data_IF_502937768346
#
_entry.id   IF_502937768346
#
_cell.length_a   1.000
_cell.length_b   1.000
_cell.length_c   1.000
_cell.angle_alpha   90.00
_cell.angle_beta   90.00
_cell.angle_gamma   90.00
#
_symmetry.space_group_name_H-M   'P 1'
#
loop_
_entity.id
_entity.type
_entity.pdbx_description
1 polymer ?
#
# COMPACT_ATOMS: atom_id res chain seq x y z
N UNK A 1 10.68 64.54 -6.91
CA UNK A 1 10.28 65.82 -6.12
C UNK A 1 9.11 66.20 -6.37
N UNK A 2 7.59 66.40 -6.18
CA UNK A 2 6.48 66.80 -6.59
C UNK A 2 5.71 66.90 -8.10
N UNK A 3 4.62 66.23 -8.07
CA UNK A 3 3.38 65.39 -9.20
C UNK A 3 2.57 67.35 -9.32
N UNK A 4 2.10 67.79 -10.24
CA UNK A 4 1.11 68.33 -9.97
C UNK A 4 -0.29 67.52 -10.37
N UNK A 5 -1.65 67.80 -9.60
CA UNK A 5 -2.86 67.39 -9.90
C UNK A 5 -3.51 68.45 -10.54
N UNK A 6 -4.85 67.85 -11.06
CA UNK A 6 -5.98 69.24 -11.62
C UNK A 6 -7.41 68.04 -11.93
N UNK A 7 -8.27 69.29 -11.89
CA UNK A 7 -9.75 68.04 -11.06
C UNK A 7 -10.79 67.52 -11.99
N UNK A 8 -11.85 67.00 -11.53
CA UNK A 8 -13.15 66.89 -11.53
C UNK A 8 -14.17 68.18 -11.03
N UNK A 9 -14.79 68.83 -11.60
CA UNK A 9 -15.88 69.26 -11.28
C UNK A 9 -17.15 69.21 -12.04
N UNK A 10 -18.70 69.13 -11.84
CA UNK A 10 -19.57 70.15 -11.76
C UNK A 10 -21.00 69.27 -12.46
N UNK A 11 -21.90 68.72 -11.22
CA UNK A 11 -22.76 69.32 -10.65
C UNK A 11 -23.96 69.16 -11.58
N UNK A 12 -25.76 68.72 -11.22
CA UNK A 12 -26.14 68.31 -9.62
C UNK A 12 -27.83 67.67 -10.66
N UNK A 13 -28.16 66.92 -9.97
CA UNK A 13 -29.31 66.77 -8.72
C UNK A 13 -30.73 67.25 -8.86
N UNK A 14 -31.47 66.56 -8.40
CA UNK A 14 -32.13 66.00 -8.48
C UNK A 14 -33.71 65.84 -9.08
N UNK A 15 -34.66 64.67 -8.67
CA UNK A 15 -36.43 64.76 -8.43
C UNK A 15 -36.84 63.19 -8.16
N UNK A 16 -38.14 63.31 -7.32
CA UNK A 16 -38.42 61.85 -6.27
C UNK A 16 -39.89 61.20 -7.15
N UNK A 17 -39.67 59.67 -6.60
CA UNK A 17 -41.13 59.26 -6.72
C UNK A 17 -42.17 59.43 -6.58
N UNK A 18 -42.93 58.55 -7.02
CA UNK A 18 -43.20 57.13 -7.40
C UNK A 18 -44.34 55.92 -7.96
N UNK A 19 -44.60 54.89 -8.18
CA UNK A 19 -45.52 54.32 -8.34
C UNK A 19 -46.28 53.27 -9.15
N UNK A 20 -46.18 51.77 -8.92
CA UNK A 20 -46.70 50.48 -9.40
C UNK A 20 -46.45 49.60 -11.11
N UNK A 21 -46.04 48.76 -10.79
CA UNK A 21 -46.79 47.54 -11.06
C UNK A 21 -46.75 46.55 -10.55
N UNK A 22 -47.58 45.85 -9.91
CA UNK A 22 -47.81 44.59 -9.18
C UNK A 22 -47.55 43.41 -9.87
N UNK A 23 -46.81 42.41 -9.95
CA UNK A 23 -47.35 40.84 -10.06
C UNK A 23 -47.45 40.34 -11.35
N UNK A 24 -46.15 39.31 -11.76
CA UNK A 24 -46.21 38.62 -12.51
C UNK A 24 -45.67 37.57 -11.58
N UNK A 25 -45.36 36.16 -10.99
CA UNK A 25 -44.46 35.31 -10.39
C UNK A 25 -43.91 34.48 -11.20
N UNK A 26 -42.57 34.48 -10.99
CA UNK A 26 -41.62 32.93 -11.24
C UNK A 26 -40.79 33.41 -9.86
N UNK A 27 -41.28 32.10 -9.32
CA UNK A 27 -40.58 31.93 -7.84
C UNK A 27 -38.99 31.58 -8.13
N UNK A 28 -38.30 31.81 -8.55
CA UNK A 28 -36.78 31.15 -7.87
C UNK A 28 -37.16 30.21 -6.85
N UNK A 29 -37.39 28.94 -7.31
CA UNK A 29 -37.05 27.69 -6.29
C UNK A 29 -36.15 26.79 -6.99
N UNK A 30 -34.85 26.68 -6.91
CA UNK A 30 -33.69 25.30 -7.19
C UNK A 30 -34.63 23.99 -6.67
N UNK A 31 -34.32 22.97 -7.57
CA UNK A 31 -33.52 22.12 -6.85
C UNK A 31 -31.82 22.01 -7.67
N UNK A 32 -30.57 22.46 -6.69
CA UNK A 32 -29.65 21.65 -6.98
C UNK A 32 -29.83 20.52 -6.74
N UNK A 33 -29.53 19.37 -7.78
CA UNK A 33 -29.54 17.86 -8.00
C UNK A 33 -27.94 17.62 -6.90
N UNK A 34 -28.42 16.66 -5.75
CA UNK A 34 -27.63 16.32 -4.38
C UNK A 34 -27.40 15.13 -4.75
N UNK A 35 -27.78 14.07 -6.30
CA UNK A 35 -27.77 13.10 -6.53
C UNK A 35 -26.53 12.20 -6.59
N UNK A 36 -25.08 13.09 -6.94
CA UNK A 36 -24.11 11.92 -6.90
C UNK A 36 -22.69 11.44 -6.44
N UNK A 37 -22.73 11.80 -4.88
CA UNK A 37 -21.80 11.00 -3.99
C UNK A 37 -22.39 10.10 -3.38
N UNK A 38 -23.25 10.06 -3.07
CA UNK A 38 -24.14 8.28 -2.46
C UNK A 38 -24.15 7.34 -3.66
N UNK A 39 -24.52 7.68 -4.67
CA UNK A 39 -24.18 6.56 -5.83
C UNK A 39 -22.80 6.13 -6.21
N UNK A 40 -22.02 7.17 -5.94
CA UNK A 40 -20.45 6.33 -6.15
C UNK A 40 -19.63 5.63 -5.21
N UNK A 41 -20.34 5.77 -3.36
CA UNK A 41 -19.71 5.21 -2.39
C UNK A 41 -20.54 3.86 -2.28
N UNK A 42 -21.89 3.73 -3.33
CA UNK A 42 -22.35 2.65 -3.01
C UNK A 42 -21.70 1.62 -3.82
N UNK A 43 -21.54 2.04 -5.28
CA UNK A 43 -20.59 1.72 -6.40
C UNK A 43 -19.30 0.97 -5.79
N UNK A 44 -18.37 1.96 -5.09
CA UNK A 44 -17.16 1.62 -4.37
C UNK A 44 -17.21 0.16 -3.75
N UNK A 45 -18.18 0.43 -2.58
CA UNK A 45 -18.79 -0.59 -1.36
C UNK A 45 -18.81 -2.09 -1.92
N UNK A 46 -19.94 -2.10 -3.37
CA UNK A 46 -19.68 -3.49 -4.12
C UNK A 46 -18.42 -3.46 -4.93
N UNK A 47 -17.85 -2.52 -5.33
CA UNK A 47 -16.28 -3.71 -5.61
C UNK A 47 -15.65 -3.91 -4.95
N UNK A 48 -15.55 -3.74 -3.51
CA UNK A 48 -14.57 -3.90 -2.16
C UNK A 48 -15.19 -5.18 -1.95
N UNK A 49 -16.80 -5.18 -1.81
CA UNK A 49 -16.41 -6.27 -1.21
C UNK A 49 -18.62 -6.75 -1.73
N UNK A 50 -18.60 -7.76 -3.34
CA UNK A 50 -19.78 -8.28 -3.78
C UNK A 50 -21.40 -8.17 -2.81
N UNK A 51 -20.77 -8.67 -1.76
CA UNK A 51 -21.78 -9.11 -0.51
C UNK A 51 -22.62 -7.81 0.07
N UNK A 52 -22.16 -6.49 -0.30
CA UNK A 52 -23.11 -5.71 -0.04
C UNK A 52 -24.44 -5.57 -0.72
N UNK A 53 -24.69 -5.76 -2.00
CA UNK A 53 -25.90 -6.21 -2.59
C UNK A 53 -26.89 -6.41 -2.32
N UNK A 54 -26.60 -7.25 -0.93
CA UNK A 54 -28.08 -7.50 0.34
C UNK A 54 -28.35 -7.03 1.26
N UNK A 55 -27.13 -6.10 1.48
CA UNK A 55 -27.13 -5.15 2.94
C UNK A 55 -26.32 -4.26 2.69
N UNK A 56 -26.75 -3.40 1.60
CA UNK A 56 -26.50 -2.33 1.41
C UNK A 56 -27.26 -1.27 2.59
N UNK A 57 -26.72 -0.29 3.45
CA UNK A 57 -27.02 0.50 4.01
C UNK A 57 -27.91 1.58 3.87
N UNK A 58 -28.83 1.95 4.12
CA UNK A 58 -30.23 3.18 3.63
C UNK A 58 -29.38 4.25 3.22
N UNK A 59 -29.81 4.93 2.58
CA UNK A 59 -29.44 6.29 2.13
C UNK A 59 -29.01 7.05 2.56
N UNK A 60 -29.93 7.41 4.39
CA UNK A 60 -29.39 8.41 5.10
C UNK A 60 -28.30 7.85 6.07
N UNK A 61 -27.65 6.99 6.18
CA UNK A 61 -26.14 6.29 6.95
C UNK A 61 -25.53 6.55 5.70
N UNK A 62 -25.74 6.20 4.80
CA UNK A 62 -24.56 6.93 3.50
C UNK A 62 -24.56 8.21 2.82
N UNK A 63 -25.60 9.05 3.69
CA UNK A 63 -25.65 10.39 2.63
C UNK A 63 -24.46 11.24 3.62
N UNK A 64 -24.22 11.03 5.00
CA UNK A 64 -22.96 11.47 5.52
C UNK A 64 -21.47 11.64 5.24
N UNK A 65 -21.54 10.36 4.03
CA UNK A 65 -20.42 9.77 3.75
C UNK A 65 -19.98 10.25 2.48
N UNK A 66 -18.83 11.34 1.74
CA UNK A 66 -18.39 11.16 1.15
C UNK A 66 -17.44 10.06 0.72
N UNK A 67 -17.54 10.13 -1.50
CA UNK A 67 -16.77 9.40 -2.37
C UNK A 67 -14.86 9.43 -1.34
N UNK A 68 -14.59 7.87 -1.59
CA UNK A 68 -13.07 8.04 -1.13
C UNK A 68 -11.94 7.84 -2.45
N UNK A 69 -11.23 8.82 -2.38
CA UNK A 69 -10.44 8.51 -3.43
C UNK A 69 -8.87 7.87 -3.45
N UNK A 70 -8.82 7.40 -2.00
CA UNK A 70 -7.97 6.58 -1.07
C UNK A 70 -8.39 5.08 -0.44
N UNK A 71 -7.80 3.86 -1.38
CA UNK A 71 -7.99 2.64 -1.10
C UNK A 71 -8.08 2.14 0.63
N UNK A 72 -7.00 2.50 1.34
CA UNK A 72 -6.88 2.58 2.30
C UNK A 72 -8.72 3.14 3.23
N UNK A 73 -9.10 4.30 2.85
CA UNK A 73 -10.26 5.02 3.54
C UNK A 73 -11.09 4.53 2.82
N UNK A 74 -11.23 3.74 1.58
CA UNK A 74 -12.41 3.38 0.93
C UNK A 74 -12.65 1.58 1.79
N UNK A 75 -11.46 1.13 2.27
CA UNK A 75 -11.88 -0.67 2.99
C UNK A 75 -12.18 0.28 4.80
N UNK A 76 -11.35 1.16 4.95
CA UNK A 76 -11.56 1.63 6.59
C UNK A 76 -13.16 2.12 6.53
N UNK A 77 -13.74 2.69 5.42
CA UNK A 77 -15.28 3.41 5.83
C UNK A 77 -15.84 1.53 5.18
N UNK A 78 -16.00 0.52 4.63
CA UNK A 78 -16.43 -0.21 4.27
C UNK A 78 -16.34 -0.72 5.82
N UNK A 79 -15.63 -0.98 6.67
CA UNK A 79 -15.21 -1.39 8.25
C UNK A 79 -16.16 -1.25 9.09
N UNK A 80 -15.90 -0.11 9.16
CA UNK A 80 -17.15 0.82 10.05
C UNK A 80 -18.05 0.53 9.89
N UNK A 81 -18.92 0.18 8.72
CA UNK A 81 -20.52 0.06 7.94
C UNK A 81 -20.20 -1.56 8.20
N UNK A 82 -19.61 -2.37 8.37
CA UNK A 82 -19.41 -3.56 8.55
C UNK A 82 -19.83 -3.82 10.41
N UNK A 83 -19.01 -2.89 10.83
CA UNK A 83 -19.05 -3.13 12.38
C UNK A 83 -20.53 -2.60 12.69
N UNK A 84 -20.77 -1.76 12.15
CA UNK A 84 -22.66 -1.07 12.14
C UNK A 84 -23.35 -2.46 12.62
N UNK A 85 -23.23 -3.00 11.39
CA UNK A 85 -24.43 -4.54 11.45
C UNK A 85 -24.07 -5.30 12.04
N UNK A 86 -22.71 -5.44 12.68
CA UNK A 86 -22.53 -6.31 13.44
C UNK A 86 -22.53 -6.43 14.86
N UNK A 87 -22.94 -4.90 15.44
CA UNK A 87 -23.52 -4.49 16.29
C UNK A 87 -25.23 -4.23 16.65
N UNK A 88 -25.44 -4.21 15.25
CA UNK A 88 -26.66 -3.73 15.28
C UNK A 88 -27.80 -5.47 15.42
N UNK A 89 -26.71 -6.67 14.63
CA UNK A 89 -27.39 -7.88 14.62
C UNK A 89 -27.90 -8.43 16.17
N UNK A 90 -29.02 -9.13 15.63
CA UNK A 90 -29.92 -9.34 16.71
C UNK A 90 -28.96 -11.41 16.65
N UNK A 91 -28.75 -11.52 17.91
CA UNK A 91 -28.06 -12.90 18.38
C UNK A 91 -28.34 -13.57 19.69
N UNK A 92 -29.60 -13.20 19.91
CA UNK A 92 -30.56 -14.16 20.70
C UNK A 92 -29.89 -15.58 20.51
N UNK A 93 -29.66 -16.38 19.62
CA UNK A 93 -28.94 -17.30 19.17
C UNK A 93 -28.02 -17.99 19.83
N UNK A 94 -26.95 -16.84 20.27
CA UNK A 94 -25.73 -17.61 20.84
C UNK A 94 -25.99 -17.76 21.95
N UNK A 95 -24.64 -19.19 22.43
CA UNK A 95 -24.40 -18.37 23.73
C UNK A 95 -23.77 -17.73 24.36
N UNK A 96 -23.34 -17.65 25.87
CA UNK A 96 -22.68 -16.78 26.48
C UNK A 96 -20.93 -16.94 26.28
N UNK A 97 -20.52 -17.61 25.72
CA UNK A 97 -19.52 -18.28 25.33
C UNK A 97 -19.14 -17.50 23.94
N UNK A 98 -20.01 -17.54 23.14
CA UNK A 98 -19.83 -17.18 21.86
C UNK A 98 -20.44 -15.63 21.59
N UNK A 99 -21.03 -14.88 22.31
CA UNK A 99 -21.60 -13.79 22.99
C UNK A 99 -20.27 -13.06 22.82
N UNK A 100 -19.43 -13.78 23.98
CA UNK A 100 -18.05 -12.80 24.63
C UNK A 100 -16.82 -12.86 23.22
N UNK A 101 -17.13 -14.02 22.74
CA UNK A 101 -16.05 -14.14 21.52
C UNK A 101 -16.25 -13.12 20.31
N UNK A 102 -17.48 -13.14 20.06
CA UNK A 102 -17.99 -12.40 19.40
C UNK A 102 -17.78 -10.58 19.35
N UNK A 103 -18.39 -10.39 20.56
CA UNK A 103 -17.86 -9.49 21.63
C UNK A 103 -16.10 -8.92 21.07
N UNK A 104 -14.69 -9.98 21.51
CA UNK A 104 -14.05 -9.74 21.00
C UNK A 104 -13.56 -9.78 19.75
N UNK A 105 -13.95 -9.95 18.73
CA UNK A 105 -13.96 -10.17 17.55
C UNK A 105 -14.30 -8.48 16.72
N UNK A 106 -15.33 -8.15 17.12
CA UNK A 106 -15.76 -6.97 16.88
C UNK A 106 -14.34 -5.64 17.21
N UNK A 107 -14.11 -6.03 18.57
CA UNK A 107 -13.10 -5.09 19.23
C UNK A 107 -12.09 -5.49 18.30
N UNK A 108 -11.30 -6.63 17.82
CA UNK A 108 -10.27 -6.99 16.88
C UNK A 108 -10.45 -5.90 15.51
N UNK A 109 -11.86 -6.16 14.98
CA UNK A 109 -11.92 -5.64 13.30
C UNK A 109 -11.77 -3.97 13.77
N UNK A 110 -12.32 -3.41 14.83
CA UNK A 110 -11.90 -1.83 15.19
C UNK A 110 -10.66 -1.59 15.28
N UNK A 111 -9.96 -2.48 16.39
CA UNK A 111 -8.02 -2.68 15.86
C UNK A 111 -7.47 -2.19 14.77
N UNK A 112 -7.87 -3.15 13.82
CA UNK A 112 -7.50 -3.96 12.27
C UNK A 112 -7.67 -2.79 11.53
N UNK A 113 -9.01 -1.95 11.65
CA UNK A 113 -9.44 -0.95 10.83
C UNK A 113 -8.90 0.47 11.08
N UNK A 114 -8.70 0.71 12.26
CA UNK A 114 -7.94 2.27 12.80
C UNK A 114 -6.49 1.84 12.34
N UNK A 115 -5.62 0.65 12.36
CA UNK A 115 -4.43 0.57 11.94
C UNK A 115 -4.25 0.71 10.71
N UNK A 116 -5.31 0.58 9.70
CA UNK A 116 -5.22 0.97 8.13
C UNK A 116 -3.90 -0.01 7.59
N UNK A 117 -3.79 -1.18 7.65
CA UNK A 117 -2.49 -1.77 6.96
C UNK A 117 -3.48 -3.12 6.95
N UNK A 118 -3.29 -2.67 5.12
CA UNK A 118 -4.72 -4.01 4.71
C UNK A 118 -3.42 -4.95 3.50
N UNK A 119 -3.86 -5.86 3.17
CA UNK A 119 -3.51 -6.91 2.08
C UNK A 119 -3.34 -6.09 1.00
N UNK A 120 -2.43 -6.18 0.29
CA UNK A 120 -2.41 -6.10 -1.31
C UNK A 120 -2.27 -7.03 -2.10
N UNK A 121 -3.28 -6.58 -3.72
CA UNK A 121 -3.35 -7.78 -4.82
C UNK A 121 -1.96 -7.48 -5.44
N UNK A 122 -0.58 -8.35 -5.22
CA UNK A 122 0.16 -8.00 -6.44
C UNK A 122 0.10 -9.36 -6.64
N UNK A 123 -1.07 -10.57 -6.88
CA UNK A 123 -1.37 -11.89 -7.66
C UNK A 123 -1.95 -11.28 -9.24
N UNK A 124 -3.12 -10.80 -9.13
CA UNK A 124 -3.91 -10.68 -10.13
C UNK A 124 -4.36 -9.57 -10.48
N UNK A 125 -4.84 -8.84 -11.78
CA UNK A 125 -5.50 -7.85 -12.01
C UNK A 125 -6.87 -7.88 -11.63
N UNK A 126 -7.37 -6.60 -10.85
CA UNK A 126 -8.77 -6.34 -10.56
C UNK A 126 -8.50 -6.23 -9.57
N UNK A 127 -9.76 -6.57 -8.33
CA UNK A 127 -9.98 -6.72 -7.20
C UNK A 127 -10.47 -8.34 -6.76
N UNK A 128 -8.97 -8.80 -5.92
CA UNK A 128 -9.38 -10.03 -5.13
C UNK A 128 -9.40 -10.27 -4.08
N UNK A 129 -9.92 -11.21 -3.27
CA UNK A 129 -9.52 -11.35 -2.15
C UNK A 129 -8.15 -11.77 -2.11
N UNK A 130 -7.17 -11.50 -0.69
CA UNK A 130 -5.91 -12.05 -0.31
C UNK A 130 -6.00 -12.25 1.14
N UNK A 131 -5.84 -13.45 1.20
CA UNK A 131 -5.85 -13.74 2.55
C UNK A 131 -4.70 -13.61 3.45
N UNK A 132 -3.61 -13.60 2.93
CA UNK A 132 -2.15 -13.10 3.91
C UNK A 132 -1.55 -12.68 2.48
N UNK A 133 -0.78 -11.51 2.15
CA UNK A 133 -0.04 -10.99 0.94
C UNK A 133 1.64 -11.36 1.57
N UNK A 134 1.45 -10.96 0.58
CA UNK A 134 3.59 -11.65 0.78
C UNK A 134 4.00 -10.94 1.67
N UNK A 135 4.01 -9.48 1.89
CA UNK A 135 4.42 -9.13 3.03
C UNK A 135 4.07 -9.74 4.42
N UNK A 136 2.89 -10.66 4.31
CA UNK A 136 2.44 -10.82 5.65
C UNK A 136 1.32 -10.15 6.45
N UNK A 137 0.76 -9.19 5.73
CA UNK A 137 -0.42 -8.19 5.82
C UNK A 137 -1.15 -9.48 5.77
N UNK A 138 -2.36 -9.53 6.82
CA UNK A 138 -3.58 -10.45 6.94
C UNK A 138 -4.46 -9.43 6.78
N UNK A 139 -5.37 -10.55 5.85
CA UNK A 139 -6.60 -9.97 5.65
C UNK A 139 -7.96 -9.61 7.17
N UNK A 140 -8.52 -9.22 7.28
CA UNK A 140 -9.58 -8.90 8.28
C UNK A 140 -10.29 -10.24 8.61
N UNK A 141 -10.13 -11.29 7.89
CA UNK A 141 -10.91 -12.70 8.70
C UNK A 141 -9.43 -13.11 8.92
N UNK A 142 -8.61 -13.70 8.21
CA UNK A 142 -7.23 -14.34 8.99
C UNK A 142 -6.56 -12.97 9.99
N UNK A 143 -7.11 -11.72 10.02
CA UNK A 143 -6.57 -11.17 11.59
C UNK A 143 -7.23 -11.96 12.54
N UNK A 144 -8.67 -11.68 12.38
CA UNK A 144 -9.42 -12.31 13.78
C UNK A 144 -9.09 -13.78 13.83
N UNK A 145 -9.12 -14.77 13.07
CA UNK A 145 -7.92 -16.32 13.30
C UNK A 145 -7.06 -15.73 13.96
N UNK A 146 -6.36 -15.51 13.42
CA UNK A 146 -4.87 -15.40 14.03
C UNK A 146 -4.74 -14.87 15.48
N UNK A 147 -5.28 -13.69 15.67
CA UNK A 147 -5.39 -12.93 16.94
C UNK A 147 -6.72 -13.19 18.22
N UNK A 148 -6.99 -14.61 17.47
CA UNK A 148 -8.05 -15.40 18.22
C UNK A 148 -7.07 -16.57 19.11
N UNK A 149 -5.93 -16.64 18.62
CA UNK A 149 -5.37 -17.73 19.15
C UNK A 149 -5.14 -18.95 18.10
N UNK A 150 -5.24 -18.82 16.42
CA UNK A 150 -4.73 -19.64 15.41
C UNK A 150 -4.04 -18.84 14.58
N UNK A 151 -2.73 -18.56 14.76
CA UNK A 151 -1.80 -18.44 13.62
C UNK A 151 -1.85 -19.82 12.58
N UNK A 152 -1.98 -20.48 12.83
CA UNK A 152 -1.03 -21.72 12.50
C UNK A 152 -2.43 -21.83 11.08
N UNK A 153 -3.87 -21.99 11.68
CA UNK A 153 -5.37 -21.51 10.56
C UNK A 153 -5.32 -21.03 9.78
N UNK A 154 -4.42 -19.73 9.97
CA UNK A 154 -4.29 -18.16 9.03
C UNK A 154 -3.72 -18.49 8.21
N UNK A 155 -2.17 -19.04 8.46
CA UNK A 155 -1.37 -19.36 7.59
C UNK A 155 -1.77 -21.13 6.68
N UNK A 156 -2.46 -21.81 7.01
CA UNK A 156 -3.37 -23.15 6.58
C UNK A 156 -3.38 -22.50 5.35
N UNK A 157 -4.99 -21.89 5.70
CA UNK A 157 -5.76 -21.53 4.82
C UNK A 157 -5.13 -20.24 3.41
N UNK A 158 -4.21 -19.49 3.98
CA UNK A 158 -3.56 -18.62 2.96
C UNK A 158 -2.91 -19.58 2.04
N UNK A 159 -2.02 -20.65 2.16
CA UNK A 159 -1.63 -21.86 1.58
C UNK A 159 -2.58 -22.26 0.89
N UNK A 160 -3.57 -22.99 1.03
CA UNK A 160 -4.29 -23.34 0.69
C UNK A 160 -5.95 -22.49 -0.42
N UNK A 161 -5.93 -21.55 -0.26
CA UNK A 161 -6.83 -20.76 -0.38
C UNK A 161 -6.50 -18.95 -0.57
N UNK A 162 -5.06 -18.68 -0.45
CA UNK A 162 -4.77 -17.33 -0.92
C UNK A 162 -6.12 -16.34 -1.20
N UNK A 163 -6.33 -16.59 -2.64
CA UNK A 163 -7.08 -15.77 -3.27
C UNK A 163 -8.69 -16.03 -3.44
N UNK A 164 -9.04 -17.12 -2.75
CA UNK A 164 -10.35 -17.35 -2.55
C UNK A 164 -11.43 -16.59 -1.59
N UNK A 165 -13.03 -16.72 -1.85
CA UNK A 165 -13.46 -15.80 -1.55
C UNK A 165 -13.89 -16.88 0.12
N UNK A 166 -13.86 -16.66 0.87
CA UNK A 166 -14.63 -17.29 2.23
C UNK A 166 -15.38 -18.25 1.98
N UNK A 167 -16.20 -18.60 1.36
CA UNK A 167 -17.57 -19.38 0.75
C UNK A 167 -16.98 -20.49 -0.27
N UNK A 168 -15.41 -20.24 -0.44
CA UNK A 168 -15.12 -21.52 -1.36
C UNK A 168 -13.78 -22.02 -0.84
N UNK A 169 -13.74 -21.58 0.74
CA UNK A 169 -12.69 -22.09 1.79
C UNK A 169 -13.12 -23.47 1.97
N UNK A 170 -12.11 -24.94 2.11
CA UNK A 170 -12.21 -26.18 2.58
C UNK A 170 -11.27 -26.24 3.62
N UNK A 171 -10.57 -25.46 3.97
CA UNK A 171 -9.21 -25.72 4.63
C UNK A 171 -10.01 -26.21 6.27
N UNK A 172 -10.04 -27.46 6.77
CA UNK A 172 -9.96 -28.04 8.23
C UNK A 172 -9.77 -27.24 8.96
N UNK A 173 -10.65 -26.85 10.34
CA UNK A 173 -10.76 -26.26 11.37
C UNK A 173 -11.39 -24.70 11.03
N UNK A 174 -11.17 -24.20 9.79
CA UNK A 174 -12.28 -23.17 9.45
C UNK A 174 -13.24 -23.13 10.22
N UNK A 175 -14.39 -24.10 9.64
CA UNK A 175 -15.61 -24.35 10.49
C UNK A 175 -15.92 -23.98 11.88
N UNK A 176 -15.23 -25.05 12.39
CA UNK A 176 -15.13 -25.28 13.61
C UNK A 176 -14.44 -23.60 14.34
N UNK A 177 -13.38 -23.01 13.91
CA UNK A 177 -13.42 -21.35 14.40
C UNK A 177 -14.43 -20.41 14.15
N UNK A 178 -15.45 -20.65 13.02
CA UNK A 178 -16.23 -19.87 12.66
C UNK A 178 -17.69 -20.36 13.93
N UNK A 179 -17.77 -21.21 14.27
CA UNK A 179 -18.89 -21.43 15.19
C UNK A 179 -18.50 -21.11 16.22
N UNK A 180 -17.34 -21.19 16.88
CA UNK A 180 -16.67 -20.71 18.20
C UNK A 180 -16.77 -19.03 18.16
N UNK A 181 -16.44 -18.03 16.73
CA UNK A 181 -16.02 -16.75 16.91
C UNK A 181 -17.52 -16.13 17.21
N UNK A 182 -18.56 -16.80 17.16
CA UNK A 182 -19.93 -15.92 17.28
C UNK A 182 -19.98 -14.83 15.87
N UNK A 183 -19.94 -15.14 15.13
CA UNK A 183 -19.85 -14.27 13.61
C UNK A 183 -20.01 -15.50 12.87
N UNK A 184 -21.25 -15.58 12.28
CA UNK A 184 -22.16 -16.01 10.96
C UNK A 184 -20.92 -16.26 9.76
N UNK A 185 -21.34 -16.88 9.01
CA UNK A 185 -21.07 -17.28 7.04
C UNK A 185 -21.02 -16.04 6.76
N UNK A 186 -22.30 -15.17 6.84
CA UNK A 186 -22.56 -14.11 6.24
C UNK A 186 -21.48 -12.91 6.48
N UNK A 187 -21.49 -12.70 7.75
CA UNK A 187 -20.35 -11.61 7.81
C UNK A 187 -19.41 -12.04 8.25
N UNK A 188 -18.95 -12.94 8.11
CA UNK A 188 -17.47 -12.94 7.63
C UNK A 188 -17.42 -12.73 5.85
N UNK A 189 -18.20 -13.57 5.30
CA UNK A 189 -18.00 -12.83 3.85
C UNK A 189 -18.29 -11.29 3.59
N UNK A 190 -19.25 -10.65 4.55
CA UNK A 190 -18.83 -9.11 4.48
C UNK A 190 -17.63 -9.02 4.85
N UNK A 191 -17.06 -9.61 6.16
CA UNK A 191 -15.52 -9.11 6.70
C UNK A 191 -14.37 -8.96 5.35
N UNK A 192 -14.45 -10.25 4.70
CA UNK A 192 -13.54 -10.15 3.61
C UNK A 192 -13.23 -9.64 2.15
N UNK A 193 -12.54 -8.34 2.72
CA UNK A 193 -12.93 -7.35 1.37
C UNK A 193 -11.94 -8.11 -0.23
N UNK A 194 -12.24 -7.56 -1.13
CA UNK A 194 -11.53 -7.47 -2.23
C UNK A 194 -10.73 -6.40 -2.42
N UNK A 195 -9.18 -6.90 -2.39
CA UNK A 195 -8.23 -5.38 -2.44
C UNK A 195 -7.71 -5.06 -4.00
N UNK A 196 -7.79 -3.67 -4.15
CA UNK A 196 -7.37 -3.69 -5.91
C UNK A 196 -6.27 -3.91 -6.18
N UNK A 197 -6.06 -4.42 -7.75
CA UNK A 197 -4.79 -5.31 -7.90
C UNK A 197 -3.62 -3.80 -7.48
N UNK A 198 -2.57 -4.02 -7.12
CA UNK A 198 -1.36 -2.63 -6.64
C UNK A 198 -0.59 -2.84 -8.44
N UNK A 199 -1.10 -1.72 -9.40
CA UNK A 199 -0.24 -1.62 -10.29
C UNK A 199 0.64 -0.29 -10.02
N UNK A 200 1.73 -0.52 -9.79
CA UNK A 200 3.04 0.56 -9.65
C UNK A 200 2.50 1.94 -10.70
N UNK A 201 2.33 3.21 -10.50
CA UNK A 201 2.51 3.87 -11.60
C UNK A 201 3.44 5.08 -11.53
N UNK A 202 4.20 4.23 -11.09
CA UNK A 202 5.93 4.69 -10.57
C UNK A 202 6.70 4.17 -11.46
N UNK A 203 7.58 4.36 -11.88
CA UNK A 203 8.63 3.59 -12.70
C UNK A 203 9.97 4.19 -12.15
N UNK A 204 11.01 2.83 -11.80
CA UNK A 204 12.27 2.98 -10.83
C UNK A 204 13.26 2.42 -12.18
N UNK A 205 13.92 2.86 -12.75
CA UNK A 205 15.08 2.04 -13.55
C UNK A 205 16.15 2.15 -12.38
N UNK A 206 17.33 0.90 -12.37
CA UNK A 206 18.05 0.77 -12.16
C UNK A 206 19.40 0.45 -12.78
N UNK A 207 20.56 0.87 -12.17
CA UNK A 207 21.77 0.13 -13.39
C UNK A 207 21.47 -1.18 -13.16
N UNK A 208 21.92 -2.06 -14.13
CA UNK A 208 21.84 -3.67 -14.76
C UNK A 208 22.57 -4.51 -13.87
N UNK A 209 23.34 -4.00 -12.37
CA UNK A 209 24.12 -4.70 -11.89
C UNK A 209 23.19 -4.60 -10.65
N UNK A 210 22.61 -3.14 -10.24
CA UNK A 210 21.93 -3.36 -9.22
C UNK A 210 20.29 -3.83 -8.97
N UNK A 211 19.43 -3.71 -10.48
CA UNK A 211 18.53 -4.61 -10.85
C UNK A 211 18.73 -5.82 -11.11
N UNK A 212 20.07 -6.62 -10.89
CA UNK A 212 20.26 -7.86 -11.12
C UNK A 212 20.64 -8.37 -9.39
N UNK A 213 21.10 -7.68 -8.72
CA UNK A 213 20.67 -8.06 -7.22
C UNK A 213 19.63 -8.20 -6.36
N UNK A 214 19.07 -6.82 -6.77
CA UNK A 214 17.22 -7.08 -6.40
C UNK A 214 16.58 -7.70 -6.80
N UNK A 215 16.68 -8.97 -7.60
CA UNK A 215 16.03 -9.73 -8.38
C UNK A 215 16.80 -11.09 -7.66
N UNK A 216 17.74 -11.43 -6.72
CA UNK A 216 18.74 -12.04 -6.27
C UNK A 216 19.23 -12.79 -7.24
N UNK A 217 20.42 -11.96 -7.53
CA UNK A 217 21.40 -12.39 -8.42
C UNK A 217 22.52 -11.22 -8.66
N UNK A 218 23.23 -11.99 -7.98
CA UNK A 218 24.59 -10.94 -7.97
C UNK A 218 26.36 -11.06 -8.54
N UNK A 219 25.76 -11.87 -9.49
CA UNK A 219 26.14 -12.22 -10.86
C UNK A 219 27.49 -11.01 -11.00
N UNK A 220 26.22 -10.02 -11.50
CA UNK A 220 26.96 -8.76 -12.25
C UNK A 220 27.84 -7.69 -11.37
N UNK A 221 27.29 -7.61 -10.00
CA UNK A 221 27.70 -6.78 -9.12
C UNK A 221 29.52 -7.53 -9.12
N UNK A 222 29.88 -8.76 -8.63
CA UNK A 222 31.28 -9.34 -8.55
C UNK A 222 31.82 -9.50 -9.82
N UNK A 223 31.31 -9.52 -11.69
CA UNK A 223 31.88 -9.29 -12.70
C UNK A 223 32.01 -7.98 -12.59
N UNK A 224 31.35 -7.01 -11.92
CA UNK A 224 31.72 -5.80 -12.07
C UNK A 224 32.68 -5.07 -11.27
N UNK A 225 32.96 -5.80 -9.53
CA UNK A 225 33.71 -5.51 -9.30
C UNK A 225 35.61 -5.97 -9.47
N UNK A 226 35.42 -7.37 -9.99
CA UNK A 226 36.57 -8.02 -10.73
C UNK A 226 36.82 -7.26 -12.07
N UNK A 227 36.36 -6.92 -12.55
CA UNK A 227 36.78 -5.83 -13.91
C UNK A 227 37.26 -4.30 -13.42
N UNK A 228 37.04 -3.71 -12.39
CA UNK A 228 37.16 -2.44 -11.39
C UNK A 228 36.11 -1.44 -12.16
N UNK A 229 35.53 -2.18 -13.22
CA UNK A 229 33.82 -1.01 -12.86
C UNK A 229 33.30 -0.41 -12.25
N UNK A 230 32.89 -1.33 -11.01
CA UNK A 230 33.07 -0.83 -9.71
C UNK A 230 33.53 -0.87 -8.59
N UNK A 231 33.39 -0.77 -7.25
CA UNK A 231 34.33 -0.79 -6.48
C UNK A 231 33.71 -0.63 -5.35
N UNK A 232 34.30 -1.27 -4.12
CA UNK A 232 33.35 -1.30 -2.94
C UNK A 232 32.24 0.30 -2.39
N UNK A 233 33.06 1.06 -2.81
CA UNK A 233 33.00 2.84 -2.21
C UNK A 233 31.83 3.56 -3.20
N UNK A 234 31.43 2.51 -4.20
CA UNK A 234 30.22 3.27 -4.96
C UNK A 234 28.75 3.44 -4.52
N UNK A 235 28.11 4.78 -4.86
CA UNK A 235 27.09 4.83 -4.10
C UNK A 235 25.89 4.71 -5.19
N UNK A 236 24.93 4.01 -5.41
CA UNK A 236 23.86 3.95 -6.02
C UNK A 236 22.70 4.16 -5.20
N UNK A 237 21.67 5.95 -5.73
CA UNK A 237 20.44 6.06 -4.81
C UNK A 237 20.98 6.37 -3.25
N UNK A 238 22.27 7.18 -3.05
CA UNK A 238 22.91 7.31 -1.76
C UNK A 238 23.11 5.61 -0.77
N UNK A 239 22.83 4.69 -1.76
CA UNK A 239 23.37 3.25 -0.83
C UNK A 239 24.64 2.79 -0.99
N UNK A 240 25.51 2.09 -0.43
CA UNK A 240 26.66 1.23 -0.63
C UNK A 240 26.12 0.11 -1.62
N UNK A 241 26.97 -0.59 -2.03
CA UNK A 241 26.49 -2.19 -2.28
C UNK A 241 26.68 -3.08 -1.05
N UNK A 242 26.61 -3.17 0.09
CA UNK A 242 26.60 -3.79 1.24
C UNK A 242 24.80 -3.12 1.74
N UNK A 243 24.41 -1.84 1.44
CA UNK A 243 23.07 -1.84 1.90
C UNK A 243 21.89 -2.95 1.24
N UNK A 244 22.51 -2.60 -0.36
CA UNK A 244 21.86 -3.65 -1.20
C UNK A 244 21.59 -4.84 -1.23
N UNK A 245 23.15 -5.35 -0.53
CA UNK A 245 23.20 -6.95 -0.42
C UNK A 245 22.46 -7.04 0.54
N UNK A 246 22.26 -6.39 2.16
CA UNK A 246 21.38 -6.56 3.07
C UNK A 246 20.10 -6.53 2.78
N UNK A 247 19.43 -5.50 1.90
CA UNK A 247 18.60 -6.12 1.85
C UNK A 247 18.02 -6.53 0.77
N UNK A 248 18.72 -7.62 -0.12
CA UNK A 248 18.65 -8.71 -0.99
C UNK A 248 18.50 -10.18 -0.09
N UNK A 249 19.33 -10.21 1.31
CA UNK A 249 19.25 -11.01 1.63
C UNK A 249 20.40 -11.96 1.20
N UNK A 250 21.31 -11.67 0.72
CA UNK A 250 22.87 -12.10 0.09
C UNK A 250 23.89 -12.16 1.08
N UNK A 251 24.23 -12.66 2.09
CA UNK A 251 24.95 -13.35 2.86
C UNK A 251 26.36 -13.11 2.19
N UNK A 252 26.47 -13.85 1.34
CA UNK A 252 27.66 -14.61 0.86
C UNK A 252 28.03 -13.23 0.22
N UNK A 253 27.69 -12.66 -0.84
CA UNK A 253 28.02 -10.92 -1.07
C UNK A 253 28.08 -10.03 0.12
N UNK A 254 27.39 -10.27 0.73
CA UNK A 254 27.92 -9.62 2.44
C UNK A 254 29.26 -9.51 2.81
N UNK A 255 29.71 -10.90 3.26
CA UNK A 255 30.83 -11.51 3.75
C UNK A 255 32.29 -10.98 2.22
N UNK A 256 31.67 -11.13 1.31
CA UNK A 256 32.40 -11.03 -0.08
C UNK A 256 33.05 -9.39 0.02
N UNK A 257 32.14 -8.63 0.11
CA UNK A 257 32.30 -7.20 0.24
C UNK A 257 33.06 -6.33 1.38
N UNK A 258 32.61 -7.33 2.27
CA UNK A 258 33.96 -6.59 3.50
C UNK A 258 34.94 -7.66 3.60
N UNK A 259 35.25 -8.43 3.13
CA UNK A 259 36.27 -8.91 2.43
C UNK A 259 37.31 -7.82 1.77
N UNK A 260 36.44 -7.28 0.75
CA UNK A 260 36.79 -6.62 0.03
C UNK A 260 37.91 -4.90 0.75
N UNK A 261 37.23 -4.79 1.46
CA UNK A 261 37.34 -3.47 2.90
C UNK A 261 35.90 -2.41 2.50
N UNK A 262 34.71 -3.12 2.60
CA UNK A 262 33.33 -2.10 2.61
C UNK A 262 33.64 -1.36 3.96
N UNK A 263 33.18 -0.30 4.07
CA UNK A 263 32.96 0.20 5.11
C UNK A 263 31.47 -0.23 5.88
N UNK A 264 31.72 -1.18 7.15
CA UNK A 264 30.51 -1.89 7.67
C UNK A 264 29.67 -0.64 8.47
N UNK A 265 30.20 0.31 8.63
CA UNK A 265 29.56 1.55 9.22
C UNK A 265 28.86 2.23 8.49
N UNK A 266 29.30 1.98 7.24
CA UNK A 266 28.42 3.24 6.55
C UNK A 266 27.00 3.49 6.30
N UNK A 267 26.77 4.57 6.56
CA UNK A 267 25.28 5.07 6.43
C UNK A 267 25.16 5.82 5.26
N UNK A 268 23.57 5.02 4.49
CA UNK A 268 23.01 5.62 3.23
C UNK A 268 22.31 6.77 3.99
N UNK A 269 22.79 7.54 2.33
CA UNK A 269 22.36 9.24 2.06
C UNK A 269 20.99 9.53 1.37
N UNK A 270 20.54 10.38 1.05
CA UNK A 270 19.75 10.63 0.75
C UNK A 270 19.73 10.64 -1.34
N UNK A 271 19.15 9.59 -1.72
CA UNK A 271 19.79 9.59 -3.87
C UNK A 271 18.90 10.73 -4.15
N UNK A 272 18.30 11.34 -4.05
CA UNK A 272 17.77 12.95 -4.43
C UNK A 272 17.13 13.87 -3.09
N UNK A 273 16.89 15.04 -3.47
CA UNK A 273 16.50 16.22 -2.74
C UNK A 273 14.45 16.41 -2.86
N UNK A 274 14.47 17.10 -2.15
CA UNK A 274 12.76 17.18 -2.15
C UNK A 274 12.27 17.86 -3.68
N UNK A 275 13.82 19.26 -4.16
CA UNK A 275 13.36 19.98 -5.07
C UNK A 275 13.23 18.79 -6.86
N UNK A 276 13.94 17.29 -6.47
CA UNK A 276 14.30 16.94 -7.76
C UNK A 276 12.75 15.69 -7.67
N UNK A 277 12.21 15.92 -6.63
CA UNK A 277 11.18 14.55 -6.52
C UNK A 277 9.87 15.34 -7.28
N UNK A 278 10.12 16.72 -6.70
CA UNK A 278 9.08 17.74 -7.14
C UNK A 278 9.04 18.03 -8.78
N UNK A 279 9.78 17.34 -9.33
CA UNK A 279 10.15 17.67 -10.94
C UNK A 279 9.84 16.25 -11.76
N UNK A 280 9.04 15.53 -10.93
CA UNK A 280 8.55 13.80 -11.81
C UNK A 280 6.83 14.68 -11.35
N UNK A 281 6.08 15.42 -11.16
CA UNK A 281 4.90 16.03 -11.03
C UNK A 281 3.88 14.93 -10.92
N UNK A 282 2.49 14.36 -11.12
CA UNK A 282 1.56 12.96 -10.94
C UNK A 282 2.38 11.63 -10.40
N UNK A 283 2.78 11.87 -12.29
CA UNK A 283 3.12 10.40 -12.26
C UNK A 283 5.10 10.57 -12.21
N UNK A 284 5.73 9.58 -11.58
CA UNK A 284 7.57 9.89 -11.14
C UNK A 284 8.19 8.78 -12.23
N UNK A 285 9.56 9.29 -13.05
CA UNK A 285 10.08 8.08 -13.18
C UNK A 285 11.33 8.35 -12.28
N UNK A 286 11.69 7.39 -12.19
CA UNK A 286 13.17 7.21 -10.96
C UNK A 286 14.01 6.99 -11.87
N UNK A 287 15.67 7.32 -12.12
CA UNK A 287 16.53 6.68 -12.60
C UNK A 287 17.35 7.06 -11.82
N UNK A 288 17.37 6.01 -10.82
CA UNK A 288 18.99 5.63 -9.99
C UNK A 288 20.74 5.40 -10.70
N UNK A 289 21.23 6.40 -10.31
CA UNK A 289 22.54 6.37 -11.03
C UNK A 289 24.05 5.85 -9.68
N UNK A 290 24.60 5.52 -10.55
CA UNK A 290 26.37 5.40 -9.72
C UNK A 290 26.67 6.55 -9.76
N UNK A 291 26.98 6.92 -8.38
CA UNK A 291 27.66 8.27 -8.01
C UNK A 291 27.34 9.54 -8.23
N UNK A 292 25.67 9.72 -8.81
CA UNK A 292 25.23 10.34 -9.23
C UNK A 292 23.96 10.40 -8.11
N UNK A 293 23.06 11.60 -8.41
CA UNK A 293 21.97 11.75 -7.75
C UNK A 293 20.85 11.19 -8.71
N UNK A 294 20.19 10.70 -8.14
CA UNK A 294 18.24 10.02 -8.62
C UNK A 294 18.16 11.34 -8.74
N UNK A 295 17.70 10.89 -10.87
CA UNK A 295 17.12 12.00 -11.68
C UNK A 295 15.27 11.23 -11.69
N UNK A 296 14.80 12.84 -11.77
CA UNK A 296 13.22 12.34 -11.49
C UNK A 296 12.77 13.38 -12.49
N UNK A 297 12.02 12.00 -13.15
CA UNK A 297 11.41 12.83 -14.39
C UNK A 297 9.71 12.52 -14.64
N UNK A 298 9.07 13.70 -14.96
CA UNK A 298 7.34 13.28 -15.61
C UNK A 298 7.66 11.92 -15.91
N UNK A 299 7.18 10.69 -15.32
CA UNK A 299 6.29 9.47 -15.93
C UNK A 299 5.18 9.39 -16.60
N UNK A 300 4.56 8.05 -17.11
CA UNK A 300 3.39 8.26 -17.54
C UNK A 300 2.01 6.87 -16.66
N UNK A 301 1.35 7.44 -16.60
CA UNK A 301 -0.16 6.27 -15.48
C UNK A 301 0.41 4.96 -15.35
N UNK A 302 0.60 4.38 -16.69
CA UNK A 302 0.48 3.26 -17.28
C UNK A 302 1.70 3.02 -18.03
N UNK A 303 3.12 3.42 -17.45
CA UNK A 303 4.31 2.93 -17.32
C UNK A 303 4.72 1.44 -17.28
N UNK A 304 5.50 0.82 -17.60
CA UNK A 304 6.01 -0.67 -16.64
C UNK A 304 6.91 0.08 -15.59
N UNK A 305 6.48 -0.77 -14.34
CA UNK A 305 6.95 -0.47 -13.23
C UNK A 305 8.56 -0.32 -12.83
N UNK A 306 8.87 -1.01 -13.76
CA UNK A 306 10.64 -1.22 -14.13
C UNK A 306 10.66 -2.55 -13.43
N UNK A 307 11.32 -3.34 -13.96
CA UNK A 307 11.88 -4.79 -13.86
C UNK A 307 11.84 -5.60 -12.80
N UNK A 308 12.09 -4.79 -12.07
CA UNK A 308 12.37 -4.94 -10.50
C UNK A 308 10.80 -5.50 -9.62
N UNK A 309 9.70 -4.87 -10.29
CA UNK A 309 8.52 -4.39 -9.78
C UNK A 309 7.99 -6.45 -10.71
N UNK A 310 8.31 -6.74 -11.73
CA UNK A 310 7.73 -7.67 -12.11
C UNK A 310 7.70 -9.21 -11.21
N UNK A 311 8.64 -9.18 -10.32
CA UNK A 311 8.19 -10.30 -9.15
C UNK A 311 8.10 -9.77 -7.83
N UNK A 312 7.78 -10.41 -7.18
CA UNK A 312 7.52 -9.92 -5.71
C UNK A 312 8.66 -10.22 -4.73
N UNK A 313 9.90 -10.83 -4.96
CA UNK A 313 10.68 -10.64 -4.12
C UNK A 313 11.43 -9.15 -4.72
N UNK A 314 11.33 -8.95 -5.48
CA UNK A 314 12.45 -7.52 -6.43
C UNK A 314 11.25 -6.21 -6.22
N UNK A 315 10.03 -6.37 -5.82
CA UNK A 315 9.07 -5.89 -5.28
C UNK A 315 9.38 -5.43 -3.93
N UNK A 316 9.48 -6.39 -3.03
CA UNK A 316 9.66 -6.29 -1.48
C UNK A 316 10.70 -5.20 -1.50
N UNK A 317 12.29 -5.98 -1.76
CA UNK A 317 13.43 -5.83 -1.89
C UNK A 317 13.50 -3.84 -2.15
N UNK A 318 12.83 -3.23 -3.39
CA UNK A 318 12.34 -2.23 -4.42
C UNK A 318 11.37 -0.97 -2.75
N UNK A 319 10.66 -1.66 -2.28
CA UNK A 319 10.27 -0.83 -1.38
C UNK A 319 10.47 -0.89 -0.08
N UNK A 320 11.24 -2.01 0.62
CA UNK A 320 12.69 -1.83 1.68
C UNK A 320 13.64 -0.43 1.29
N UNK A 321 14.53 -0.48 -0.18
CA UNK A 321 15.05 0.65 -0.95
C UNK A 321 14.40 2.07 -0.46
N UNK A 322 13.25 2.45 -0.89
CA UNK A 322 12.57 3.28 -0.73
C UNK A 322 13.22 4.18 -1.56
N UNK A 323 13.24 4.03 -2.45
CA UNK A 323 13.95 5.15 -3.84
C UNK A 323 13.12 6.25 -4.44
N UNK A 324 11.62 5.99 -4.37
CA UNK A 324 10.81 6.67 -5.14
C UNK A 324 10.86 7.83 -4.06
N UNK A 325 11.52 7.68 -2.86
CA UNK A 325 11.17 9.03 -1.97
C UNK A 325 12.50 9.54 -1.92
N UNK A 326 13.47 9.59 -2.47
CA UNK A 326 15.29 9.95 -2.84
C UNK A 326 15.79 9.11 -1.84
N UNK A 327 15.64 8.28 -1.12
CA UNK A 327 16.48 7.20 -0.62
C UNK A 327 15.78 7.30 1.09
N UNK A 328 16.55 6.57 1.45
CA UNK A 328 16.65 6.29 3.27
C UNK A 328 17.97 7.14 3.37
N UNK A 329 18.00 8.11 4.88
CA UNK A 329 18.78 8.32 5.32
C UNK A 329 19.66 7.77 6.65
N UNK A 330 20.58 7.59 6.88
CA UNK A 330 21.27 7.34 8.05
C UNK A 330 21.27 5.68 8.12
N UNK A 331 20.58 5.24 7.47
CA UNK A 331 20.64 3.37 8.02
C UNK A 331 21.87 2.81 7.60
N UNK A 332 22.35 2.01 8.21
CA UNK A 332 23.57 1.41 7.87
C UNK A 332 22.94 -0.04 7.23
N UNK A 333 23.73 -0.79 7.26
CA UNK A 333 22.83 -2.43 6.39
C UNK A 333 22.25 -3.49 6.88
N UNK A 334 22.55 -3.04 8.36
CA UNK A 334 21.44 -3.76 9.68
C UNK A 334 19.87 -3.49 9.21
N UNK A 335 19.66 -1.65 9.17
CA UNK A 335 18.58 -1.65 9.14
C UNK A 335 17.61 -2.21 7.91
N UNK A 336 18.86 -2.48 6.58
CA UNK A 336 18.12 -3.09 5.37
C UNK A 336 18.39 -4.40 5.49
N UNK A 337 19.02 -5.31 6.14
CA UNK A 337 18.50 -6.86 6.60
C UNK A 337 17.07 -6.65 7.53
N UNK A 338 17.06 -5.73 8.28
CA UNK A 338 16.20 -5.83 8.87
C UNK A 338 14.42 -5.25 8.94
N UNK A 339 14.64 -4.63 7.73
CA UNK A 339 13.77 -3.42 7.58
C UNK A 339 12.52 -4.27 6.54
N UNK A 340 11.03 -3.59 7.15
CA UNK A 340 9.62 -4.13 6.76
C UNK A 340 9.76 -3.25 5.93
N UNK A 341 9.00 -3.95 4.15
CA UNK A 341 8.68 -2.85 3.69
C UNK A 341 7.55 -1.98 3.13
N UNK A 342 7.47 -1.15 2.90
CA UNK A 342 6.58 0.27 2.86
C UNK A 342 5.03 -0.51 3.16
N UNK A 343 4.53 -0.03 4.25
CA UNK A 343 3.03 -0.48 4.52
C UNK A 343 2.84 0.99 3.48
N UNK A 344 1.30 0.78 2.67
CA UNK A 344 0.49 2.03 1.59
C UNK A 344 0.18 3.00 2.68
N UNK A 345 1.59 4.11 2.65
CA UNK A 345 0.78 5.30 3.13
C UNK A 345 0.63 5.92 1.61
N UNK A 346 -1.01 6.21 1.56
CA UNK A 346 -1.27 7.38 0.40
C UNK A 346 -0.85 7.57 -0.75
N UNK A 347 -1.33 7.78 -2.12
CA UNK A 347 -1.46 8.62 -3.19
C UNK A 347 -1.86 8.23 -4.57
N UNK A 348 -3.24 8.48 -4.28
CA UNK A 348 -4.14 8.07 -5.40
C UNK A 348 -4.34 6.62 -6.65
N UNK A 349 -5.31 5.96 -6.55
CA UNK A 349 -5.77 5.30 -7.04
C UNK A 349 -6.91 5.77 -7.69
N UNK A 350 -7.29 6.14 -9.14
CA UNK A 350 -8.08 6.76 -10.03
C UNK A 350 -8.77 5.03 -10.72
N UNK A 351 -9.69 5.09 -10.48
CA UNK A 351 -10.64 4.25 -11.20
C UNK A 351 -9.76 3.26 -12.64
N UNK A 352 -9.65 2.10 -13.08
CA UNK A 352 -9.49 1.30 -13.96
C UNK A 352 -11.22 0.73 -14.51
N UNK A 353 -11.24 1.76 -15.72
CA UNK A 353 -11.85 1.26 -16.72
C UNK A 353 -11.38 0.24 -17.36
N UNK A 354 -11.78 -1.38 -17.27
CA UNK A 354 -11.65 -2.58 -18.31
C UNK A 354 -11.12 -2.24 -19.82
N UNK A 355 -9.40 -2.24 -20.18
CA UNK A 355 -9.57 -2.66 -21.79
C UNK A 355 -8.60 -4.13 -21.46
N UNK A 356 -9.73 -5.00 -22.16
CA UNK A 356 -8.82 -6.10 -22.25
C UNK A 356 -7.74 -6.61 -23.46
N UNK A 357 -7.08 -7.43 -22.39
CA UNK A 357 -5.79 -7.74 -23.42
C UNK A 357 -4.40 -8.06 -23.14
N UNK A 358 -3.76 -8.07 -21.91
CA UNK A 358 -2.77 -8.60 -20.97
C UNK A 358 -3.23 -9.83 -19.94
N UNK A 359 -3.24 -10.68 -20.31
CA UNK A 359 -3.37 -12.17 -19.70
C UNK A 359 -1.72 -12.19 -18.97
N UNK A 360 -1.09 -11.33 -17.84
CA UNK A 360 0.13 -11.59 -16.93
C UNK A 360 -0.04 -13.63 -17.15
N UNK A 361 0.29 -14.36 -17.47
CA UNK A 361 0.54 -16.06 -17.57
C UNK A 361 1.82 -15.83 -16.38
N UNK A 362 1.05 -15.29 -14.77
CA UNK A 362 2.47 -16.05 -13.87
C UNK A 362 2.20 -16.92 -13.73
N UNK A 363 3.34 -17.76 -13.86
CA UNK A 363 3.35 -18.87 -13.99
C UNK A 363 2.54 -20.05 -12.82
N UNK A 364 2.36 -20.73 -12.81
CA UNK A 364 2.08 -22.28 -12.16
C UNK A 364 2.94 -22.72 -11.59
N UNK A 365 3.73 -22.28 -10.27
CA UNK A 365 4.63 -22.74 -9.64
C UNK A 365 4.29 -22.99 -8.12
N UNK A 366 3.92 -24.43 -7.46
CA UNK A 366 3.84 -24.85 -6.49
C UNK A 366 2.98 -23.28 -5.24
N UNK A 367 1.83 -23.33 -4.92
CA UNK A 367 1.15 -22.67 -4.13
C UNK A 367 1.42 -23.00 -2.26
N UNK A 368 2.66 -24.11 -2.47
CA UNK A 368 3.15 -24.35 -1.00
C UNK A 368 4.00 -23.61 -0.36
N UNK A 369 4.84 -22.88 -1.07
CA UNK A 369 6.00 -21.80 -0.69
C UNK A 369 5.69 -20.38 -0.80
N UNK A 370 5.78 -18.89 0.02
CA UNK A 370 5.78 -17.89 0.02
C UNK A 370 6.66 -17.80 -0.76
N UNK A 371 7.05 -17.01 -1.65
CA UNK A 371 7.86 -16.50 -2.31
C UNK A 371 9.03 -15.86 -1.98
N UNK A 372 8.80 -15.11 -1.06
CA UNK A 372 9.42 -13.88 0.11
C UNK A 372 10.58 -15.25 1.14
N UNK A 373 9.90 -16.83 1.92
CA UNK A 373 10.65 -17.46 2.42
C UNK A 373 12.20 -17.10 2.54
N UNK A 374 13.00 -17.78 1.47
CA UNK A 374 13.81 -17.58 1.20
C UNK A 374 14.57 -16.67 1.41
N UNK A 375 13.80 -15.00 0.96
CA UNK A 375 14.06 -13.84 0.93
C UNK A 375 14.65 -13.34 2.87
N UNK A 376 13.51 -13.74 3.22
CA UNK A 376 13.47 -13.58 4.93
C UNK A 376 14.87 -14.37 6.18
N UNK A 377 14.47 -15.56 5.43
CA UNK A 377 15.41 -16.21 5.56
C UNK A 377 17.10 -15.45 5.94
N UNK A 378 16.92 -15.04 3.99
CA UNK A 378 18.39 -14.92 3.93
C UNK A 378 18.55 -13.43 4.58
N UNK A 379 17.58 -12.81 4.83
CA UNK A 379 17.74 -11.52 5.34
C UNK A 379 18.46 -11.45 7.11
N UNK A 380 17.57 -12.48 7.63
CA UNK A 380 17.77 -12.76 8.82
C UNK A 380 18.99 -13.10 9.26
N UNK A 381 19.78 -14.18 8.22
CA UNK A 381 21.04 -14.38 8.10
C UNK A 381 22.40 -13.69 7.99
N UNK A 382 21.82 -12.69 7.04
CA UNK A 382 22.31 -11.04 6.86
C UNK A 382 22.49 -10.24 8.76
N UNK A 383 21.35 -10.03 8.96
CA UNK A 383 21.37 -9.30 10.10
C UNK A 383 21.87 -9.94 11.35
N UNK A 384 21.69 -11.46 11.66
CA UNK A 384 22.62 -12.12 12.54
C UNK A 384 24.31 -11.67 12.15
N UNK A 385 24.67 -11.70 11.00
CA UNK A 385 25.84 -12.12 10.84
C UNK A 385 26.33 -10.71 10.80
N UNK A 386 25.49 -9.58 10.72
CA UNK A 386 26.20 -8.13 10.45
C UNK A 386 26.09 -7.75 12.37
N UNK A 387 25.58 -8.28 13.19
CA UNK A 387 25.26 -8.50 14.62
C UNK A 387 26.59 -8.77 14.91
N UNK A 388 26.91 -10.16 14.77
CA UNK A 388 28.27 -10.76 14.95
C UNK A 388 29.34 -9.94 14.92
N UNK A 389 29.62 -9.15 13.93
CA UNK A 389 30.28 -8.20 13.88
C UNK A 389 30.17 -6.66 14.26
N UNK A 390 29.18 -6.86 15.19
CA UNK A 390 29.48 -5.12 15.83
C UNK A 390 28.55 -4.18 15.68
N UNK A 391 27.94 -4.90 14.70
CA UNK A 391 26.79 -3.95 13.76
C UNK A 391 25.48 -3.42 14.68
N UNK A 392 25.13 -2.52 15.29
CA UNK A 392 24.03 -2.02 15.83
C UNK A 392 22.89 -1.58 15.24
N UNK A 393 21.75 -1.36 15.67
CA UNK A 393 20.71 -0.41 14.99
C UNK A 393 21.08 1.08 15.51
N UNK A 394 21.28 1.65 16.64
CA UNK A 394 21.43 2.57 17.22
C UNK A 394 22.82 3.18 16.62
N UNK A 395 23.30 4.01 15.91
CA UNK A 395 24.18 4.69 15.28
C UNK A 395 25.24 4.63 16.34
N UNK A 396 26.91 4.47 16.39
CA UNK A 396 27.56 4.48 17.41
C UNK A 396 27.43 5.76 18.55
N UNK A 397 27.52 4.76 19.53
CA UNK A 397 27.68 5.84 21.21
C UNK A 397 28.67 6.33 21.49
#
# INVERSE_FOLDING_TARGET
MNTPITPWLKLAIPFVLPALLAAVSLHATEPFETRKPTRELQTQLLEVNPNWSERMPDQSALASLRSVDDEVALIQTHFRLVLDQLMAANVDDLTESQSEERARNIERLREYTLAGVFPQNVFVAGRRPVFIDPWGTHCAVGHLIATSGHPQLARLIDREHRLDVLGRIETDGLTEWQLASGLRVQELALIQPHYEFRNNSQTIQYPTEVESLILGDSAEILEALKSGKLTVNNRCGGKTLLHFAAASGDLELVKHLVDLGADLHAVSTRGCDESEIAKGGRYKRFEVRWNASTEVTPGKRYADGGRVYETVQGSFVADVLQDFFGGMVGKNALHYATAEPRMAKLGHSKHLYYSNGFQHRIGNRDASTNPLDSLKEGRAAVATWLQEQGLSEGGLE
#
